data_IF_282992483208
#
_entry.id   IF_282992483208
#
_cell.length_a   1.000
_cell.length_b   1.000
_cell.length_c   1.000
_cell.angle_alpha   90.00
_cell.angle_beta   90.00
_cell.angle_gamma   90.00
#
_symmetry.space_group_name_H-M   'P 1'
#
loop_
_entity.id
_entity.type
_entity.pdbx_description
1 polymer ?
#
# COMPACT_ATOMS: atom_id res chain seq x y z
N UNK A 1 40.17 -36.44 -65.85
CA UNK A 1 39.70 -35.57 -64.81
C UNK A 1 40.89 -35.16 -64.26
N UNK A 2 41.38 -34.18 -64.37
CA UNK A 2 42.52 -33.93 -63.68
C UNK A 2 43.20 -33.27 -62.58
N UNK A 3 43.60 -33.99 -61.34
CA UNK A 3 44.32 -34.06 -60.37
C UNK A 3 44.21 -32.45 -59.71
N UNK A 4 43.10 -32.08 -58.87
CA UNK A 4 43.29 -31.50 -57.94
C UNK A 4 43.58 -31.10 -56.57
N UNK A 5 44.13 -32.36 -56.36
CA UNK A 5 44.92 -33.06 -55.20
C UNK A 5 46.02 -33.04 -54.82
N UNK A 6 47.34 -32.39 -55.84
CA UNK A 6 48.48 -32.35 -55.74
C UNK A 6 48.77 -30.18 -55.81
N UNK A 7 48.92 -30.25 -54.14
CA UNK A 7 49.92 -29.13 -53.70
C UNK A 7 49.56 -28.95 -52.33
N UNK A 8 48.95 -29.67 -51.48
CA UNK A 8 48.64 -29.28 -49.77
C UNK A 8 49.30 -30.05 -49.04
N UNK A 9 50.07 -29.31 -47.95
CA UNK A 9 51.18 -29.53 -47.16
C UNK A 9 50.20 -30.87 -46.12
N UNK A 10 50.26 -31.63 -45.69
CA UNK A 10 50.06 -32.83 -44.74
C UNK A 10 49.09 -32.43 -43.29
N UNK A 11 50.12 -31.55 -43.17
CA UNK A 11 49.81 -30.25 -41.85
C UNK A 11 48.06 -29.46 -42.26
N UNK A 12 47.82 -29.00 -43.32
CA UNK A 12 47.18 -27.77 -43.68
C UNK A 12 45.83 -29.36 -43.90
N UNK A 13 45.51 -30.62 -44.23
CA UNK A 13 44.98 -31.25 -44.33
C UNK A 13 44.13 -32.26 -43.34
N UNK A 14 45.28 -32.53 -42.28
CA UNK A 14 44.53 -32.54 -41.14
C UNK A 14 44.63 -31.88 -40.18
N UNK A 15 45.21 -30.59 -39.88
CA UNK A 15 44.96 -29.64 -38.73
C UNK A 15 43.54 -28.32 -39.28
N UNK A 16 43.17 -28.15 -40.38
CA UNK A 16 41.79 -27.54 -40.88
C UNK A 16 40.35 -27.90 -40.10
N UNK A 17 40.48 -28.82 -40.98
CA UNK A 17 38.81 -29.68 -40.36
C UNK A 17 38.61 -29.66 -38.94
N UNK A 18 39.86 -30.01 -38.52
CA UNK A 18 39.68 -30.07 -36.47
C UNK A 18 39.30 -28.65 -36.24
N UNK A 19 39.69 -27.63 -36.69
CA UNK A 19 40.13 -26.13 -36.11
C UNK A 19 38.37 -25.79 -36.55
N UNK A 20 38.22 -26.20 -37.94
CA UNK A 20 36.51 -25.65 -38.75
C UNK A 20 35.67 -26.82 -37.95
N UNK A 21 35.87 -27.50 -37.03
CA UNK A 21 34.89 -28.08 -36.37
C UNK A 21 34.81 -28.09 -34.73
N UNK A 22 35.74 -27.36 -34.40
CA UNK A 22 35.54 -26.55 -33.13
C UNK A 22 35.21 -25.61 -33.26
N UNK A 23 35.53 -24.50 -33.69
CA UNK A 23 34.69 -22.85 -34.09
C UNK A 23 33.47 -23.54 -34.32
N UNK A 24 33.09 -24.51 -35.40
CA UNK A 24 31.68 -24.51 -35.07
C UNK A 24 31.27 -25.20 -34.09
N UNK A 25 31.54 -26.12 -33.48
CA UNK A 25 30.85 -26.24 -31.96
C UNK A 25 30.30 -25.11 -30.87
N UNK A 26 32.00 -24.12 -30.89
CA UNK A 26 32.26 -23.33 -29.94
C UNK A 26 31.35 -22.36 -30.30
N UNK A 27 31.39 -21.66 -31.71
CA UNK A 27 30.31 -20.94 -32.38
C UNK A 27 28.83 -20.78 -31.86
N UNK A 28 28.48 -22.70 -32.52
CA UNK A 28 26.69 -23.42 -32.08
C UNK A 28 27.16 -23.05 -30.89
N UNK A 29 27.41 -23.08 -29.93
CA UNK A 29 27.12 -23.68 -28.09
C UNK A 29 27.41 -22.11 -27.67
N UNK A 30 28.03 -20.91 -28.20
CA UNK A 30 27.85 -19.29 -27.77
C UNK A 30 26.27 -19.21 -28.67
N UNK A 31 26.15 -19.41 -29.48
CA UNK A 31 24.61 -18.74 -30.08
C UNK A 31 23.27 -18.87 -29.37
N UNK A 32 23.52 -20.74 -28.87
CA UNK A 32 22.71 -21.39 -28.30
C UNK A 32 22.87 -20.18 -27.15
N UNK A 33 23.87 -20.56 -26.11
CA UNK A 33 23.79 -19.63 -24.78
C UNK A 33 23.59 -18.47 -24.71
N UNK A 34 23.86 -17.61 -25.66
CA UNK A 34 23.39 -16.23 -25.81
C UNK A 34 21.97 -16.04 -25.69
N UNK A 35 21.07 -16.60 -26.74
CA UNK A 35 19.67 -17.11 -27.55
C UNK A 35 19.09 -17.48 -26.02
N UNK A 36 19.50 -18.47 -25.44
CA UNK A 36 18.68 -19.05 -23.95
C UNK A 36 19.06 -17.84 -22.62
N UNK A 37 20.40 -17.14 -22.81
CA UNK A 37 20.51 -15.95 -22.00
C UNK A 37 19.47 -15.06 -22.39
N UNK A 38 19.69 -14.47 -23.07
CA UNK A 38 18.67 -13.62 -23.28
C UNK A 38 17.22 -14.02 -23.05
N UNK A 39 16.61 -15.07 -23.24
CA UNK A 39 15.38 -15.64 -22.72
C UNK A 39 14.86 -16.08 -20.87
N UNK A 40 16.13 -16.07 -20.34
CA UNK A 40 16.46 -16.38 -19.29
C UNK A 40 15.92 -14.80 -18.13
N UNK A 41 17.28 -14.07 -19.09
CA UNK A 41 16.52 -12.31 -18.32
C UNK A 41 15.31 -11.91 -18.63
N UNK A 42 14.90 -12.07 -19.94
CA UNK A 42 13.57 -11.47 -20.23
C UNK A 42 12.72 -12.37 -19.17
N UNK A 43 12.44 -13.60 -19.19
CA UNK A 43 11.63 -14.14 -17.72
C UNK A 43 11.77 -13.71 -16.90
N UNK A 44 13.14 -13.67 -16.29
CA UNK A 44 13.33 -13.24 -14.88
C UNK A 44 12.85 -11.84 -14.74
N UNK A 45 13.22 -10.74 -15.56
CA UNK A 45 12.62 -8.94 -15.72
C UNK A 45 10.94 -9.27 -15.72
N UNK A 46 9.73 -10.31 -15.98
CA UNK A 46 9.05 -10.35 -16.58
C UNK A 46 7.97 -10.60 -14.65
N UNK A 47 9.25 -11.75 -14.39
CA UNK A 47 8.35 -12.39 -12.97
C UNK A 47 8.76 -11.41 -11.94
N UNK A 48 9.91 -10.67 -12.11
CA UNK A 48 10.14 -9.45 -10.81
C UNK A 48 9.08 -8.19 -11.29
N UNK A 49 9.46 -7.66 -12.37
CA UNK A 49 7.49 -6.83 -12.63
C UNK A 49 6.20 -7.77 -11.97
N UNK A 50 6.09 -8.63 -12.60
CA UNK A 50 4.48 -9.24 -12.30
C UNK A 50 4.64 -9.32 -10.27
N UNK A 51 5.93 -9.56 -9.63
CA UNK A 51 5.77 -9.57 -8.83
C UNK A 51 5.32 -8.45 -7.65
N UNK A 52 6.48 -7.27 -8.30
CA UNK A 52 6.11 -5.89 -7.82
C UNK A 52 4.93 -5.63 -8.08
N UNK A 53 3.86 -5.81 -9.04
CA UNK A 53 2.27 -5.37 -9.45
C UNK A 53 1.49 -6.25 -8.51
N UNK A 54 1.90 -7.56 -8.24
CA UNK A 54 1.52 -8.73 -6.96
C UNK A 54 1.08 -7.74 -5.97
N UNK A 55 2.47 -7.37 -5.55
CA UNK A 55 2.38 -6.48 -4.27
C UNK A 55 1.82 -5.49 -3.87
N UNK A 56 2.02 -4.55 -5.32
CA UNK A 56 0.83 -3.04 -5.02
C UNK A 56 -0.45 -3.04 -4.64
N UNK A 57 -0.84 -4.26 -6.10
CA UNK A 57 -2.04 -4.43 -5.88
C UNK A 57 -2.90 -5.61 -4.20
N UNK A 58 -1.87 -6.32 -3.52
CA UNK A 58 -2.00 -6.84 -2.21
C UNK A 58 -1.95 -5.41 -1.50
N UNK A 59 -1.22 -4.74 -1.43
CA UNK A 59 -1.08 -3.60 -0.42
C UNK A 59 -2.54 -2.67 -0.53
N UNK A 60 -2.59 -2.28 -1.71
CA UNK A 60 -3.88 -1.80 -2.43
C UNK A 60 -5.56 -2.45 -1.37
N UNK A 61 -5.18 -3.57 -1.82
CA UNK A 61 -6.67 -4.14 -1.81
C UNK A 61 -6.35 -4.40 0.38
N UNK A 62 -5.49 -4.61 0.53
CA UNK A 62 -5.10 -4.31 2.71
C UNK A 62 -5.41 -2.97 3.07
N UNK A 63 -4.84 -2.42 2.19
CA UNK A 63 -5.63 -0.82 2.54
C UNK A 63 -6.60 -0.01 2.66
N UNK A 64 -7.33 -0.66 1.39
CA UNK A 64 -8.74 0.06 1.35
C UNK A 64 -9.71 -0.98 1.71
N UNK A 65 -9.36 -2.11 1.79
CA UNK A 65 -10.53 -3.40 3.36
C UNK A 65 -10.49 -2.97 4.51
N UNK A 66 -9.33 -2.46 4.85
CA UNK A 66 -9.02 -2.26 6.48
C UNK A 66 -10.06 -1.00 7.05
N UNK A 67 -10.51 0.06 6.25
CA UNK A 67 -11.42 1.16 6.59
C UNK A 67 -12.98 0.86 6.70
N UNK A 68 -13.23 -0.25 5.68
CA UNK A 68 -15.10 -1.05 6.09
C UNK A 68 -14.67 -2.19 6.86
N UNK A 69 -13.79 -3.02 7.28
CA UNK A 69 -13.49 -3.59 8.55
C UNK A 69 -13.63 -2.95 9.85
N UNK A 70 -13.00 -1.47 9.73
CA UNK A 70 -13.39 -0.68 11.05
C UNK A 70 -14.78 -0.12 11.30
N UNK A 71 -15.46 0.22 10.36
CA UNK A 71 -16.89 0.35 10.65
C UNK A 71 -17.78 -0.41 10.53
N UNK A 72 -17.73 -2.13 10.31
CA UNK A 72 -18.17 -2.71 10.27
C UNK A 72 -18.45 -2.94 12.28
N UNK A 73 -17.13 -3.05 12.41
CA UNK A 73 -17.11 -3.52 13.92
C UNK A 73 -17.13 -2.11 14.88
N UNK A 74 -17.27 -0.82 14.24
CA UNK A 74 -18.08 0.07 15.00
C UNK A 74 -19.91 -0.05 14.92
N UNK A 75 -20.62 -0.54 13.87
CA UNK A 75 -21.39 -0.51 13.70
C UNK A 75 -22.18 -1.93 14.75
N UNK A 76 -21.68 -2.83 14.88
CA UNK A 76 -21.56 -4.19 15.69
C UNK A 76 -21.65 -3.16 17.26
N UNK A 77 -20.47 -2.75 17.74
CA UNK A 77 -19.94 -2.14 18.96
C UNK A 77 -21.40 -1.73 19.14
N UNK A 78 -21.86 -0.65 18.20
CA UNK A 78 -23.02 0.26 18.55
C UNK A 78 -24.36 -0.47 18.77
N UNK A 79 -24.74 -1.33 17.59
CA UNK A 79 -26.02 -2.67 17.77
C UNK A 79 -25.91 -3.09 19.08
N UNK A 80 -24.51 -3.71 19.62
CA UNK A 80 -24.37 -4.42 20.66
C UNK A 80 -24.70 -3.57 22.14
N UNK A 81 -24.88 -2.09 22.00
CA UNK A 81 -24.81 -1.03 23.10
C UNK A 81 -23.33 -1.18 23.83
N UNK A 82 -22.71 -1.71 23.20
CA UNK A 82 -21.24 -1.56 23.57
C UNK A 82 -20.45 -0.23 23.92
N UNK A 83 -21.00 0.44 22.58
CA UNK A 83 -20.48 1.85 22.40
C UNK A 83 -21.67 2.78 21.99
N UNK A 84 -21.80 3.89 23.13
CA UNK A 84 -22.79 4.89 22.79
C UNK A 84 -22.68 5.94 22.00
N UNK A 85 -22.96 6.44 21.09
CA UNK A 85 -22.33 7.38 20.23
C UNK A 85 -22.59 8.94 20.77
N UNK A 86 -23.56 8.88 21.84
CA UNK A 86 -23.67 10.01 22.40
C UNK A 86 -22.39 10.26 23.58
N UNK A 87 -21.87 9.20 23.99
CA UNK A 87 -20.82 9.77 25.04
C UNK A 87 -19.00 9.91 24.21
N UNK A 88 -19.25 10.56 24.10
CA UNK A 88 -18.13 11.53 23.31
C UNK A 88 -16.93 11.11 23.92
N UNK A 89 -16.79 10.84 25.06
CA UNK A 89 -15.66 10.45 25.68
C UNK A 89 -14.87 9.64 25.47
N UNK A 90 -16.16 8.22 25.91
CA UNK A 90 -15.67 6.90 25.58
C UNK A 90 -15.98 6.41 24.19
N UNK A 91 -16.32 7.69 23.25
CA UNK A 91 -16.25 7.39 21.70
C UNK A 91 -15.02 7.61 21.67
N UNK A 92 -14.45 8.88 21.72
CA UNK A 92 -12.93 9.37 21.35
C UNK A 92 -11.84 8.53 21.89
N UNK A 93 -11.97 8.02 23.16
CA UNK A 93 -10.84 6.98 23.47
C UNK A 93 -10.94 5.59 22.65
N UNK A 94 -11.96 5.27 22.35
CA UNK A 94 -12.39 4.08 21.57
C UNK A 94 -11.75 4.56 20.06
N UNK A 95 -11.97 5.16 19.47
CA UNK A 95 -11.39 5.32 18.17
C UNK A 95 -9.62 5.93 18.29
N UNK A 96 -9.30 6.40 19.89
CA UNK A 96 -8.01 6.62 19.44
C UNK A 96 -7.10 5.19 20.08
N UNK A 97 -7.76 4.26 20.43
CA UNK A 97 -7.18 2.60 20.31
C UNK A 97 -7.41 2.24 18.88
N UNK A 98 -8.91 2.17 18.59
CA UNK A 98 -8.63 1.77 17.22
C UNK A 98 -7.64 2.17 16.10
N UNK A 99 -7.11 3.75 16.09
CA UNK A 99 -5.85 4.15 16.15
C UNK A 99 -4.69 3.73 15.89
N UNK A 100 -4.56 3.64 17.37
CA UNK A 100 -3.12 1.98 17.08
C UNK A 100 -3.24 1.34 17.17
N UNK A 101 -4.10 0.54 16.67
CA UNK A 101 -4.25 -0.78 16.21
C UNK A 101 -4.14 -0.94 14.69
N UNK A 102 -5.23 0.08 14.02
CA UNK A 102 -5.24 -0.01 12.35
C UNK A 102 -3.93 0.90 12.19
N UNK A 103 -3.53 1.29 10.72
CA UNK A 103 -2.70 1.69 9.97
C UNK A 103 -3.40 2.73 9.32
N UNK A 104 -4.67 3.57 9.79
CA UNK A 104 -5.52 4.66 8.90
C UNK A 104 -5.59 5.79 9.82
N UNK A 105 -5.62 6.90 8.81
CA UNK A 105 -5.60 8.41 8.83
C UNK A 105 -6.40 8.66 9.90
N UNK A 106 -7.68 8.28 9.67
CA UNK A 106 -8.78 9.03 10.21
C UNK A 106 -9.69 8.23 10.75
N UNK A 107 -10.65 8.13 12.23
CA UNK A 107 -12.00 7.67 12.03
C UNK A 107 -12.58 8.78 12.71
N UNK A 108 -14.35 9.01 12.14
CA UNK A 108 -14.69 9.81 12.70
C UNK A 108 -16.54 9.07 12.77
N UNK A 109 -17.05 10.32 13.41
CA UNK A 109 -18.36 10.06 13.12
C UNK A 109 -19.07 11.58 13.64
N UNK A 110 -20.37 11.81 12.63
CA UNK A 110 -20.79 12.56 12.93
C UNK A 110 -22.92 12.61 13.15
N UNK A 111 -23.33 13.01 13.76
CA UNK A 111 -25.08 12.73 13.70
C UNK A 111 -25.83 14.21 12.73
N UNK A 112 -26.80 13.81 12.78
CA UNK A 112 -27.93 15.03 12.23
C UNK A 112 -27.81 15.98 12.71
N UNK A 113 -27.50 16.39 14.32
CA UNK A 113 -27.45 17.56 14.89
C UNK A 113 -26.05 18.30 15.00
N UNK A 114 -25.44 17.88 14.13
CA UNK A 114 -24.17 18.33 13.59
C UNK A 114 -22.89 18.22 14.87
N UNK A 115 -23.41 17.55 15.54
CA UNK A 115 -22.29 17.18 16.73
C UNK A 115 -21.28 16.31 15.78
N UNK A 116 -19.61 15.96 16.51
CA UNK A 116 -18.53 15.21 15.21
C UNK A 116 -17.72 15.00 16.60
N UNK A 117 -17.44 13.87 16.75
CA UNK A 117 -16.30 13.15 17.12
C UNK A 117 -15.25 12.67 16.15
N UNK A 118 -13.48 12.62 16.31
CA UNK A 118 -12.97 12.24 15.63
C UNK A 118 -11.79 11.91 16.24
N UNK A 119 -10.39 10.89 15.69
CA UNK A 119 -9.51 11.10 15.83
C UNK A 119 -8.48 10.70 14.59
N UNK A 120 -7.73 11.37 14.55
CA UNK A 120 -6.62 11.94 13.32
C UNK A 120 -5.43 11.69 13.88
N UNK A 121 -4.64 11.40 12.63
CA UNK A 121 -2.96 10.87 12.85
C UNK A 121 -2.39 12.23 11.68
N UNK A 122 -1.56 12.78 12.76
CA UNK A 122 -0.66 13.60 11.82
C UNK A 122 0.74 12.65 11.12
N UNK A 123 0.85 13.47 10.07
CA UNK A 123 2.24 12.92 9.75
C UNK A 123 3.52 12.34 10.49
N UNK A 124 3.55 13.00 11.65
CA UNK A 124 4.37 12.47 12.62
C UNK A 124 3.69 11.52 13.62
N UNK A 125 2.61 10.62 13.36
CA UNK A 125 1.97 9.50 13.97
C UNK A 125 1.25 10.54 15.48
N UNK A 126 1.43 11.57 16.00
CA UNK A 126 0.88 11.76 16.82
C UNK A 126 -0.94 11.92 16.32
N UNK A 127 -1.61 11.23 17.33
CA UNK A 127 -3.56 11.23 17.56
C UNK A 127 -3.73 12.88 18.72
N UNK A 128 -4.53 13.21 17.76
CA UNK A 128 -5.78 14.35 18.30
C UNK A 128 -7.16 14.08 17.84
N UNK A 129 -7.72 14.17 19.51
CA UNK A 129 -8.93 14.12 19.28
C UNK A 129 -9.86 15.52 18.98
N UNK A 130 -10.67 15.55 17.81
CA UNK A 130 -11.54 16.42 17.19
C UNK A 130 -12.60 16.08 17.75
N UNK A 131 -13.41 16.86 17.86
CA UNK A 131 -14.92 17.25 18.55
C UNK A 131 -15.54 18.78 18.45
N UNK A 132 -16.67 18.35 18.32
CA UNK A 132 -17.61 19.63 17.27
C UNK A 132 -19.35 19.27 18.98
N UNK A 133 -19.65 19.87 19.74
CA UNK A 133 -20.94 19.29 20.67
C UNK A 133 -22.06 20.11 20.25
N UNK A 134 -22.64 19.91 20.85
CA UNK A 134 -23.55 21.05 21.36
C UNK A 134 -23.90 21.66 22.49
N UNK A 135 -24.08 23.12 22.61
CA UNK A 135 -24.59 23.97 21.75
C UNK A 135 -23.60 24.79 21.22
N UNK A 136 -21.94 23.96 20.64
CA UNK A 136 -21.05 25.05 20.18
C UNK A 136 -20.51 24.53 19.13
N UNK A 137 -21.84 24.34 18.40
CA UNK A 137 -21.83 23.84 16.77
C UNK A 137 -20.60 24.36 16.10
N UNK A 138 -20.11 25.42 16.02
CA UNK A 138 -19.54 26.51 15.42
C UNK A 138 -17.76 26.40 15.97
N UNK A 139 -17.81 25.64 17.08
CA UNK A 139 -16.44 25.73 17.13
C UNK A 139 -15.86 24.29 17.27
N UNK A 140 -14.85 23.97 16.50
CA UNK A 140 -13.83 22.57 16.78
C UNK A 140 -12.79 22.84 17.75
N UNK A 141 -13.05 21.71 19.11
CA UNK A 141 -11.81 21.31 19.71
C UNK A 141 -10.99 20.73 19.87
N UNK A 142 -9.75 20.98 19.60
CA UNK A 142 -8.83 19.45 19.13
C UNK A 142 -7.92 19.61 19.94
N UNK A 143 -7.91 18.37 20.60
CA UNK A 143 -7.23 17.88 21.77
C UNK A 143 -6.61 16.79 21.68
N UNK A 144 -4.97 17.41 21.84
CA UNK A 144 -3.76 16.52 22.07
C UNK A 144 -4.32 15.40 23.19
N UNK A 145 -3.66 14.39 22.93
CA UNK A 145 -3.87 12.68 23.99
C UNK A 145 -2.65 13.00 24.33
N UNK A 146 -2.54 12.15 25.60
CA UNK A 146 -1.28 11.49 26.60
C UNK A 146 -1.26 10.16 25.83
N UNK A 147 -0.15 9.45 26.36
CA UNK A 147 0.12 7.66 26.07
C UNK A 147 -0.66 6.91 26.45
N UNK A 148 -1.91 7.03 26.95
CA UNK A 148 -3.67 6.37 27.20
C UNK A 148 -4.59 6.73 26.73
N UNK A 149 -4.09 8.02 25.78
CA UNK A 149 -5.64 8.05 24.78
C UNK A 149 -6.14 9.35 26.03
N UNK A 150 -6.20 10.15 27.08
CA UNK A 150 -6.53 10.98 27.42
C UNK A 150 -6.87 11.81 26.87
N UNK A 151 -7.94 12.91 26.73
CA UNK A 151 -7.65 14.28 26.21
C UNK A 151 -6.63 15.29 27.57
N UNK A 152 -5.97 15.76 26.82
CA UNK A 152 -5.03 17.12 27.17
C UNK A 152 -5.00 18.53 27.20
N UNK A 153 -4.23 18.90 26.16
CA UNK A 153 -3.91 20.32 26.05
C UNK A 153 -5.39 20.45 25.08
N UNK A 154 -6.01 21.57 24.75
CA UNK A 154 -6.58 21.60 23.74
C UNK A 154 -6.47 23.38 22.91
N UNK A 155 -6.08 22.94 21.70
CA UNK A 155 -6.75 24.33 20.59
C UNK A 155 -8.24 23.81 20.27
N UNK A 156 -8.50 25.62 20.07
CA UNK A 156 -9.75 25.51 19.19
C UNK A 156 -10.23 26.89 18.16
N UNK A 157 -10.46 25.85 17.51
CA UNK A 157 -10.80 26.39 15.61
C UNK A 157 -11.85 27.02 15.81
N UNK A 158 -12.68 28.28 15.03
CA UNK A 158 -13.89 28.86 15.27
C UNK A 158 -14.11 28.86 13.67
N UNK A 159 -15.72 28.75 13.47
CA UNK A 159 -16.01 28.47 11.92
C UNK A 159 -15.80 27.65 11.04
N UNK A 160 -15.57 26.52 11.43
CA UNK A 160 -14.82 25.38 11.06
C UNK A 160 -15.54 25.03 9.37
N UNK A 161 -15.20 24.49 8.70
CA UNK A 161 -16.17 24.31 7.60
C UNK A 161 -17.10 22.79 8.06
N UNK A 162 -18.22 23.12 7.55
CA UNK A 162 -19.60 22.32 8.00
C UNK A 162 -19.02 20.75 8.09
N UNK A 163 -19.47 19.97 8.60
CA UNK A 163 -18.97 18.43 8.35
C UNK A 163 -20.25 18.03 7.95
N UNK A 164 -21.37 18.58 7.38
CA UNK A 164 -22.30 17.98 6.81
C UNK A 164 -22.17 18.11 5.19
N UNK A 165 -21.10 19.06 4.64
CA UNK A 165 -20.78 19.56 3.88
C UNK A 165 -19.24 18.56 3.29
N UNK A 166 -18.77 18.05 4.06
CA UNK A 166 -17.88 16.57 3.87
C UNK A 166 -18.28 15.74 3.08
N UNK A 167 -17.40 15.38 2.17
CA UNK A 167 -17.62 13.95 1.15
C UNK A 167 -17.75 12.63 1.91
N UNK A 168 -17.31 12.64 2.98
CA UNK A 168 -17.51 11.45 3.62
C UNK A 168 -19.06 11.18 4.67
N UNK A 169 -19.46 12.12 4.60
CA UNK A 169 -21.03 12.25 5.73
C UNK A 169 -21.73 12.51 4.58
N UNK A 170 -21.40 12.93 3.71
CA UNK A 170 -22.95 13.06 2.29
C UNK A 170 -22.43 11.85 1.65
N UNK A 171 -21.45 11.40 0.99
CA UNK A 171 -21.93 9.90 0.62
C UNK A 171 -21.45 8.92 1.19
N UNK A 172 -22.06 8.81 2.61
CA UNK A 172 -21.52 7.76 3.37
C UNK A 172 -23.25 6.87 3.17
N UNK A 173 -23.05 5.55 2.78
CA UNK A 173 -23.72 4.57 2.20
C UNK A 173 -24.17 3.69 3.36
#
# INVERSE_FOLDING_TARGET
MSNVLSRFKLRTLLVVPFVLQIGGAVGLVGYLSFKNGQGAIANLANQLMRQASERVDQHLNSYLATPHHINQINIDAVNLGLLDLQDFETVGHYFWKQMKAFDVGYINYANEAGEFIGVERLENNTLLINETRSPALDLLYIYATDSQGNRTDVEVESDPAPIQAEGWYVDAV
#
